data_IF_102112245352
#
_entry.id   IF_102112245352
#
_cell.length_a   1.000
_cell.length_b   1.000
_cell.length_c   1.000
_cell.angle_alpha   90.00
_cell.angle_beta   90.00
_cell.angle_gamma   90.00
#
_symmetry.space_group_name_H-M   'P 1'
#
loop_
_entity.id
_entity.type
_entity.pdbx_description
1 polymer ?
#
# COMPACT_ATOMS: atom_id res chain seq x y z
N UNK A 1 -21.78 1.28 -3.76
CA UNK A 1 -21.01 0.55 -3.22
C UNK A 1 -20.96 0.23 -1.51
N UNK A 2 -21.50 -0.97 -0.81
CA UNK A 2 -21.38 -1.04 0.66
C UNK A 2 -20.47 -0.16 1.68
N UNK A 3 -20.13 0.06 2.55
CA UNK A 3 -19.22 0.82 3.61
C UNK A 3 -18.25 -0.36 3.61
N UNK A 4 -18.36 -1.43 4.02
CA UNK A 4 -18.01 -2.54 4.17
C UNK A 4 -16.73 -3.08 2.99
N UNK A 5 -16.98 -2.56 1.82
CA UNK A 5 -16.39 -3.23 1.00
C UNK A 5 -15.19 -2.02 0.72
N UNK A 6 -15.00 -0.63 1.15
CA UNK A 6 -14.02 0.14 1.27
C UNK A 6 -12.85 0.05 1.90
N UNK A 7 -13.38 -0.83 2.86
CA UNK A 7 -12.12 -1.34 4.64
C UNK A 7 -11.66 -2.42 4.04
N UNK A 8 -11.92 -3.12 3.27
CA UNK A 8 -11.07 -4.61 2.92
C UNK A 8 -10.26 -4.74 1.06
N UNK A 9 -9.57 -5.37 1.59
CA UNK A 9 -8.40 -5.82 -0.16
C UNK A 9 -8.39 -7.37 0.24
N UNK A 10 -8.00 -7.52 -1.09
CA UNK A 10 -7.34 -9.14 -1.48
C UNK A 10 -5.89 -8.63 -1.18
N UNK A 11 -5.22 -9.47 -0.24
CA UNK A 11 -4.16 -10.00 0.07
C UNK A 11 -3.30 -10.61 -1.60
N UNK A 12 -1.97 -11.12 -1.35
CA UNK A 12 -1.46 -12.00 -2.48
C UNK A 12 -2.08 -13.57 -2.72
N UNK A 13 -2.40 -13.78 -1.60
CA UNK A 13 -2.85 -15.33 -1.34
C UNK A 13 -3.98 -15.63 -1.53
N UNK A 14 -4.89 -14.17 -1.68
CA UNK A 14 -6.26 -14.59 -2.29
C UNK A 14 -7.23 -14.40 -1.47
N UNK A 15 -6.93 -13.99 -0.18
CA UNK A 15 -8.09 -13.82 1.22
C UNK A 15 -8.31 -12.42 1.70
N UNK A 16 -9.37 -12.14 1.75
CA UNK A 16 -9.87 -10.33 2.31
C UNK A 16 -9.06 -10.21 3.52
N UNK A 17 -8.78 -8.85 3.52
CA UNK A 17 -8.22 -8.31 4.62
C UNK A 17 -8.40 -7.12 4.94
N UNK A 18 -8.52 -6.71 5.98
CA UNK A 18 -8.53 -5.27 6.68
C UNK A 18 -7.52 -4.72 6.44
N UNK A 19 -7.12 -3.06 6.45
CA UNK A 19 -6.15 -2.12 6.33
C UNK A 19 -5.36 -2.52 7.73
N UNK A 20 -5.39 -3.07 8.60
CA UNK A 20 -4.68 -3.07 9.97
C UNK A 20 -4.40 -4.64 10.29
N UNK A 21 -4.53 -5.56 9.21
CA UNK A 21 -4.41 -6.65 9.27
C UNK A 21 -2.74 -7.17 8.84
N UNK A 22 -2.29 -8.42 9.13
CA UNK A 22 -1.59 -9.25 8.60
C UNK A 22 -1.68 -9.64 7.18
N UNK A 23 -0.85 -9.73 6.53
CA UNK A 23 -1.12 -10.03 4.76
C UNK A 23 -0.17 -10.65 4.24
N UNK A 24 -0.23 -11.55 3.59
CA UNK A 24 0.58 -12.06 2.55
C UNK A 24 0.86 -10.98 1.06
N UNK A 25 2.44 -10.51 1.33
CA UNK A 25 2.42 -9.07 -0.41
C UNK A 25 3.15 -10.40 -1.46
N UNK A 26 3.44 -9.83 -2.22
CA UNK A 26 3.59 -10.83 -3.54
C UNK A 26 4.80 -11.42 -3.56
N UNK A 27 5.93 -11.19 -2.61
CA UNK A 27 7.19 -12.52 -2.56
C UNK A 27 6.54 -13.70 -1.87
N UNK A 28 4.83 -13.56 -1.59
CA UNK A 28 4.63 -14.80 -0.73
C UNK A 28 4.99 -14.60 1.20
N UNK A 29 5.82 -13.37 1.25
CA UNK A 29 5.78 -13.29 2.65
C UNK A 29 4.62 -12.50 3.71
N UNK A 30 4.82 -13.24 5.29
CA UNK A 30 3.65 -12.06 6.12
C UNK A 30 4.56 -11.08 6.29
N UNK A 31 3.40 -9.89 6.29
CA UNK A 31 4.07 -8.83 6.44
C UNK A 31 2.98 -8.05 7.02
N UNK A 32 3.53 -7.34 8.33
CA UNK A 32 2.47 -6.16 9.17
C UNK A 32 2.47 -4.91 8.74
N UNK A 33 1.06 -4.37 8.40
CA UNK A 33 1.01 -2.86 8.15
C UNK A 33 2.12 -1.99 8.36
N UNK A 34 2.64 -1.92 9.42
CA UNK A 34 3.13 -1.39 10.33
C UNK A 34 5.26 -1.31 9.95
N UNK A 35 5.28 -2.62 8.68
CA UNK A 35 6.67 -2.83 8.70
C UNK A 35 7.11 -1.86 8.16
N UNK A 36 8.19 -2.42 7.78
CA UNK A 36 9.23 -1.20 6.69
C UNK A 36 9.17 -1.76 5.44
N UNK A 37 9.46 -1.13 4.47
CA UNK A 37 9.10 -1.50 2.72
C UNK A 37 10.09 -1.09 2.19
N UNK A 38 10.12 -1.50 0.75
CA UNK A 38 11.58 -0.39 0.01
C UNK A 38 10.37 0.07 -0.93
N UNK A 39 10.15 1.21 -1.13
CA UNK A 39 9.74 2.15 -1.58
C UNK A 39 10.28 2.32 -3.77
N UNK A 40 9.80 3.10 -4.74
CA UNK A 40 10.06 2.16 -5.98
C UNK A 40 11.72 3.10 -6.29
N UNK A 41 12.13 3.32 -5.17
CA UNK A 41 13.51 4.02 -5.73
C UNK A 41 14.80 3.09 -5.08
N UNK A 42 14.13 1.86 -4.29
CA UNK A 42 14.79 0.99 -4.14
C UNK A 42 15.58 1.29 -2.80
N UNK A 43 14.83 2.37 -2.01
CA UNK A 43 15.49 2.69 -0.53
C UNK A 43 14.27 1.97 0.77
N UNK A 44 14.81 1.45 1.82
CA UNK A 44 13.77 1.03 3.15
C UNK A 44 13.49 2.57 3.43
N UNK A 45 12.34 2.06 3.80
CA UNK A 45 11.19 3.07 4.48
C UNK A 45 10.52 2.84 5.58
N UNK A 46 9.73 3.36 6.53
CA UNK A 46 8.86 3.08 7.46
C UNK A 46 7.44 3.50 7.19
N UNK A 47 6.62 2.52 7.83
CA UNK A 47 5.28 2.75 6.91
C UNK A 47 4.70 4.03 6.70
N UNK A 48 5.47 4.85 7.84
CA UNK A 48 4.75 6.21 8.34
C UNK A 48 5.91 7.57 7.48
N UNK A 49 6.74 6.79 6.91
CA UNK A 49 7.90 8.07 6.60
C UNK A 49 7.46 8.25 4.80
N UNK A 50 8.14 9.65 4.27
CA UNK A 50 7.52 9.51 2.49
C UNK A 50 8.43 8.65 1.98
N UNK A 51 7.60 8.69 0.46
CA UNK A 51 8.21 7.67 -0.06
C UNK A 51 8.25 7.67 -1.86
N UNK A 52 8.84 7.42 -2.62
CA UNK A 52 8.73 7.90 -3.95
C UNK A 52 8.02 6.64 -4.49
N UNK A 53 6.77 7.24 -5.14
CA UNK A 53 6.15 6.14 -5.69
C UNK A 53 6.44 5.79 -7.13
N UNK A 54 5.46 5.27 -8.01
CA UNK A 54 5.77 4.14 -9.36
C UNK A 54 6.04 5.54 -10.43
N UNK A 55 5.77 7.02 -9.89
CA UNK A 55 5.88 8.04 -11.05
C UNK A 55 6.91 8.36 -10.78
N UNK A 56 7.93 8.45 -9.97
CA UNK A 56 8.90 9.45 -9.07
C UNK A 56 8.59 10.29 -8.37
N UNK A 57 7.40 10.11 -7.53
CA UNK A 57 7.35 11.30 -7.07
C UNK A 57 7.49 11.15 -5.82
N UNK A 58 8.02 11.76 -4.56
CA UNK A 58 8.26 11.82 -2.91
C UNK A 58 6.22 12.10 -2.73
N UNK A 59 5.66 11.17 -1.88
CA UNK A 59 4.37 11.20 -1.34
C UNK A 59 4.74 11.06 0.62
N UNK A 60 3.90 11.31 1.28
CA UNK A 60 3.38 10.82 2.18
C UNK A 60 1.99 9.67 2.63
N UNK A 61 2.06 8.95 3.25
CA UNK A 61 1.63 7.88 3.89
C UNK A 61 -0.22 8.48 3.78
N UNK A 62 -1.44 8.09 3.25
CA UNK A 62 -2.21 8.68 2.91
C UNK A 62 -2.37 10.11 2.29
N UNK A 63 -1.76 10.21 1.35
CA UNK A 63 -1.77 11.37 0.80
C UNK A 63 -3.09 11.38 -0.45
N UNK A 64 -3.40 11.50 -0.96
CA UNK A 64 -4.32 11.81 -2.22
C UNK A 64 -3.86 11.97 -3.42
N UNK A 65 -3.23 11.05 -4.79
CA UNK A 65 -2.81 11.67 -6.02
C UNK A 65 -3.57 10.92 -6.89
N UNK A 66 -3.12 11.80 -8.41
CA UNK A 66 -3.54 10.89 -9.21
C UNK A 66 -2.69 9.74 -9.88
N UNK A 67 -2.64 8.78 -10.30
CA UNK A 67 -2.10 8.09 -11.09
C UNK A 67 -1.73 8.17 -11.90
N UNK A 68 -0.73 7.35 -12.72
CA UNK A 68 -0.58 7.54 -14.36
C UNK A 68 -1.21 7.15 -15.33
N UNK A 69 -2.75 5.74 -14.71
CA UNK A 69 -3.89 6.16 -15.63
C UNK A 69 -4.99 7.22 -15.30
N UNK A 70 -4.60 8.19 -14.49
CA UNK A 70 -5.68 9.21 -14.20
C UNK A 70 -6.89 9.01 -12.88
N UNK A 71 -6.55 7.94 -12.36
CA UNK A 71 -7.56 7.27 -11.41
C UNK A 71 -6.77 7.86 -9.72
N UNK A 72 -7.80 8.47 -9.07
CA UNK A 72 -7.40 8.94 -7.57
C UNK A 72 -6.97 7.98 -6.47
N UNK A 73 -5.63 7.55 -6.07
CA UNK A 73 -4.92 7.19 -5.16
C UNK A 73 -5.03 7.78 -4.02
N UNK A 74 -4.88 7.46 -2.52
CA UNK A 74 -4.82 7.45 -1.40
C UNK A 74 -3.58 6.79 -0.76
#
# INVERSE_FOLDING_TARGET
MPRWKRDHYMDASGEWRSPNEDYIDYSGSWRSPDDDYVDFSGEWRGANDMYIDETGYWRRPGERYMDHSGYWRW
#
